data_IF_105650467002
#
_entry.id   IF_105650467002
#
_cell.length_a   1.000
_cell.length_b   1.000
_cell.length_c   1.000
_cell.angle_alpha   90.00
_cell.angle_beta   90.00
_cell.angle_gamma   90.00
#
_symmetry.space_group_name_H-M   'P 1'
#
loop_
_entity.id
_entity.type
_entity.pdbx_description
1 polymer ?
#
# COMPACT_ATOMS: atom_id res chain seq x y z
N UNK A 1 34.65 6.82 36.65
CA UNK A 1 34.07 7.02 37.40
C UNK A 1 32.73 6.39 36.72
N UNK A 2 32.21 5.45 36.77
CA UNK A 2 30.89 5.05 36.10
C UNK A 2 29.54 5.72 36.75
N UNK A 3 28.92 5.97 35.70
CA UNK A 3 27.42 7.29 36.44
C UNK A 3 26.71 6.45 36.83
N UNK A 4 25.85 7.03 37.49
CA UNK A 4 24.40 6.51 38.03
C UNK A 4 23.89 5.81 36.70
N UNK A 5 23.66 5.88 36.10
CA UNK A 5 22.65 5.23 34.68
C UNK A 5 23.74 4.34 34.40
N UNK A 6 24.86 4.12 34.60
CA UNK A 6 25.93 2.61 34.27
C UNK A 6 25.59 1.30 35.13
N UNK A 7 25.19 1.89 36.51
CA UNK A 7 24.98 1.39 37.65
C UNK A 7 23.53 0.47 37.46
N UNK A 8 22.72 1.45 37.04
CA UNK A 8 21.36 0.97 37.41
C UNK A 8 21.36 0.11 35.63
N UNK A 9 22.00 0.36 35.01
CA UNK A 9 21.93 -0.66 33.73
C UNK A 9 22.54 -1.98 34.26
N UNK A 10 23.77 -2.20 34.76
CA UNK A 10 23.99 -3.23 35.29
C UNK A 10 23.79 -4.18 36.13
N UNK A 11 22.75 -3.27 37.29
CA UNK A 11 21.84 -4.27 38.05
C UNK A 11 20.55 -4.60 36.89
N UNK A 12 20.28 -3.87 36.13
CA UNK A 12 18.77 -4.21 35.21
C UNK A 12 19.12 -5.75 34.66
N UNK A 13 20.80 -5.37 33.84
CA UNK A 13 20.92 -6.52 32.77
C UNK A 13 21.05 -7.85 33.69
N UNK A 14 21.88 -7.73 35.13
CA UNK A 14 21.87 -8.92 35.81
C UNK A 14 20.64 -9.89 36.62
N UNK A 15 19.70 -8.87 36.74
CA UNK A 15 18.49 -9.21 37.18
C UNK A 15 17.67 -10.18 35.99
N UNK A 16 17.79 -9.90 34.64
CA UNK A 16 17.42 -10.16 33.43
C UNK A 16 17.94 -11.57 33.18
N UNK A 17 19.80 -11.13 33.50
CA UNK A 17 19.99 -12.57 33.09
C UNK A 17 19.88 -13.80 34.02
N UNK A 18 19.35 -13.09 35.49
CA UNK A 18 19.00 -14.27 36.12
C UNK A 18 17.51 -15.13 36.47
N UNK A 19 16.73 -14.39 35.80
CA UNK A 19 15.36 -14.40 35.12
C UNK A 19 15.05 -15.34 33.95
N UNK A 20 16.29 -16.24 33.18
CA UNK A 20 16.11 -16.84 32.22
C UNK A 20 14.92 -16.03 30.80
N UNK A 21 14.66 -14.59 30.75
CA UNK A 21 13.46 -14.36 30.49
C UNK A 21 14.36 -13.66 28.93
N UNK A 22 13.24 -13.96 28.00
CA UNK A 22 13.36 -13.68 27.11
C UNK A 22 13.18 -12.33 26.34
N UNK A 23 13.95 -11.44 26.38
CA UNK A 23 13.45 -10.01 26.20
C UNK A 23 12.85 -9.49 24.88
N UNK A 24 11.93 -9.67 24.32
CA UNK A 24 11.08 -9.05 23.22
C UNK A 24 10.90 -7.18 23.09
N UNK A 25 11.82 -6.69 22.41
CA UNK A 25 11.60 -4.71 22.40
C UNK A 25 11.10 -4.88 20.98
N UNK A 26 9.69 -4.24 20.99
CA UNK A 26 9.23 -3.79 19.74
C UNK A 26 7.92 -2.82 20.19
N UNK A 27 7.14 -1.87 19.36
CA UNK A 27 6.27 -1.20 19.67
C UNK A 27 4.63 -2.05 19.55
N UNK A 28 4.72 -3.33 18.02
CA UNK A 28 3.66 -3.63 18.03
C UNK A 28 4.54 -5.33 17.30
N UNK A 29 3.99 -6.33 18.05
CA UNK A 29 3.89 -7.67 17.71
C UNK A 29 4.26 -7.90 15.77
N UNK A 30 5.70 -7.20 15.55
CA UNK A 30 5.99 -7.31 13.92
C UNK A 30 7.16 -8.95 13.55
N UNK A 31 5.71 -9.56 13.24
CA UNK A 31 6.78 -10.64 12.49
C UNK A 31 7.34 -10.72 11.30
N UNK A 32 8.63 -10.70 11.84
CA UNK A 32 9.62 -11.14 10.77
C UNK A 32 10.21 -12.23 10.57
N UNK A 33 10.98 -12.67 9.33
CA UNK A 33 11.79 -13.45 9.09
C UNK A 33 13.14 -13.59 10.15
N UNK A 34 12.93 -14.91 11.03
CA UNK A 34 13.89 -14.88 12.59
C UNK A 34 15.15 -15.01 11.75
N UNK A 35 15.23 -15.69 10.68
CA UNK A 35 16.87 -15.93 10.21
C UNK A 35 17.29 -15.05 9.07
N UNK A 36 16.59 -14.15 9.08
CA UNK A 36 17.10 -13.37 7.32
C UNK A 36 17.25 -11.69 8.42
N UNK A 37 19.20 -11.27 8.02
CA UNK A 37 19.53 -9.96 8.01
C UNK A 37 19.67 -9.50 6.84
N UNK A 38 18.51 -9.52 6.01
CA UNK A 38 18.71 -8.55 4.69
C UNK A 38 17.96 -7.69 5.07
N UNK A 39 18.48 -6.48 4.77
CA UNK A 39 17.68 -5.26 4.91
C UNK A 39 16.52 -4.93 5.14
N UNK A 40 15.77 -5.61 3.91
CA UNK A 40 14.38 -5.42 3.69
C UNK A 40 13.66 -5.48 5.24
N UNK A 41 13.82 -6.52 5.69
CA UNK A 41 13.89 -7.41 6.79
C UNK A 41 13.95 -6.42 8.03
N UNK A 42 15.18 -5.53 8.33
CA UNK A 42 15.82 -5.35 9.07
C UNK A 42 15.13 -3.90 9.02
N UNK A 43 15.42 -2.84 8.26
CA UNK A 43 15.39 -1.50 8.41
C UNK A 43 14.60 -0.55 6.66
N UNK A 44 15.48 -1.41 5.72
CA UNK A 44 14.98 -0.39 4.43
C UNK A 44 13.26 -1.14 4.64
N UNK A 45 12.34 0.35 3.14
CA UNK A 45 11.09 0.12 2.72
C UNK A 45 10.74 -1.34 2.23
N UNK A 46 11.85 -1.20 1.33
CA UNK A 46 11.73 -2.62 0.18
C UNK A 46 13.03 -3.28 -0.04
N UNK A 47 12.70 -4.33 -0.48
CA UNK A 47 13.68 -5.44 -1.19
C UNK A 47 13.59 -6.37 -0.94
N UNK A 48 14.61 -7.43 -2.08
CA UNK A 48 13.99 -8.49 -1.83
C UNK A 48 13.25 -9.63 -1.72
N UNK A 49 12.91 -10.57 -0.96
CA UNK A 49 11.75 -11.19 -1.17
C UNK A 49 10.53 -10.85 -0.05
N UNK A 50 10.21 -9.98 0.36
CA UNK A 50 9.60 -9.58 1.40
C UNK A 50 7.95 -9.21 1.19
N UNK A 51 8.04 -8.52 -0.34
CA UNK A 51 6.67 -8.32 -1.01
C UNK A 51 6.29 -9.50 -1.42
N UNK A 52 7.00 -10.35 -1.70
CA UNK A 52 6.87 -11.79 -2.48
C UNK A 52 6.18 -12.51 -1.59
N UNK A 53 6.81 -12.60 -0.38
CA UNK A 53 6.13 -13.50 1.27
C UNK A 53 4.71 -12.62 1.56
N UNK A 54 4.51 -10.94 1.64
CA UNK A 54 3.52 -10.86 1.96
C UNK A 54 2.11 -10.88 0.94
N UNK A 55 2.67 -11.03 -0.52
CA UNK A 55 1.10 -11.37 -1.25
C UNK A 55 1.27 -12.67 -0.85
N UNK A 56 1.65 -13.80 -1.40
CA UNK A 56 1.96 -15.26 -0.75
C UNK A 56 1.16 -14.71 0.53
N UNK A 57 1.45 -14.91 1.70
CA UNK A 57 0.62 -14.17 2.76
C UNK A 57 -0.66 -14.00 2.40
N UNK A 58 -0.99 -13.10 2.00
CA UNK A 58 -2.31 -12.24 1.59
C UNK A 58 -3.03 -13.17 0.77
N UNK A 59 -2.80 -13.80 -0.34
CA UNK A 59 -3.32 -14.88 -0.91
C UNK A 59 -3.87 -15.90 -0.29
N UNK A 60 -2.94 -16.93 0.64
CA UNK A 60 -2.96 -17.63 1.87
C UNK A 60 -4.44 -17.32 3.14
N UNK A 61 -4.02 -16.09 3.08
CA UNK A 61 -5.21 -15.63 4.09
C UNK A 61 -6.19 -15.57 3.27
N UNK A 62 -6.88 -15.01 2.33
CA UNK A 62 -7.90 -14.74 1.46
C UNK A 62 -8.61 -16.22 0.76
N UNK A 63 -7.75 -16.89 0.77
CA UNK A 63 -8.37 -18.27 0.83
C UNK A 63 -9.04 -19.05 1.92
N UNK A 64 -8.84 -18.58 3.12
CA UNK A 64 -9.36 -19.06 4.38
C UNK A 64 -10.23 -18.04 4.78
N UNK A 65 -10.18 -17.10 4.66
CA UNK A 65 -11.46 -16.13 4.40
C UNK A 65 -12.58 -15.23 3.49
N UNK A 66 -12.77 -16.70 2.50
CA UNK A 66 -13.75 -16.29 1.40
C UNK A 66 -14.64 -15.46 1.70
N UNK A 67 -14.83 -14.17 0.73
CA UNK A 67 -15.78 -12.33 1.27
C UNK A 67 -14.63 -11.88 0.93
N UNK A 68 -13.69 -11.64 1.92
CA UNK A 68 -12.97 -10.94 2.21
C UNK A 68 -12.34 -10.01 0.97
N UNK A 69 -11.41 -8.53 1.42
CA UNK A 69 -11.02 -7.85 0.49
C UNK A 69 -9.76 -7.73 0.84
N UNK A 70 -8.28 -7.92 -0.41
CA UNK A 70 -7.19 -7.39 -0.21
C UNK A 70 -7.04 -5.83 -0.31
N UNK A 71 -6.88 -5.41 0.70
CA UNK A 71 -6.55 -3.36 0.21
C UNK A 71 -4.96 -3.70 0.53
N UNK A 72 -4.45 -3.24 -0.78
CA UNK A 72 -3.19 -2.29 -0.75
C UNK A 72 -3.03 -1.10 -0.88
N UNK A 73 -2.35 -0.28 0.25
CA UNK A 73 -2.28 0.99 0.36
C UNK A 73 -0.82 1.30 0.50
N UNK A 74 -0.57 2.65 -0.07
CA UNK A 74 0.58 2.99 0.12
C UNK A 74 1.29 4.26 1.51
N UNK A 75 2.06 3.65 2.11
CA UNK A 75 2.42 4.31 3.56
C UNK A 75 3.52 5.71 3.33
N UNK A 76 4.46 5.90 4.33
CA UNK A 76 4.92 7.15 4.10
C UNK A 76 6.32 6.41 3.41
N UNK A 77 6.62 7.76 2.54
CA UNK A 77 7.99 7.53 2.41
C UNK A 77 8.85 8.27 3.22
N UNK A 78 9.97 7.97 3.49
CA UNK A 78 10.94 8.59 4.30
C UNK A 78 12.07 9.17 3.52
N UNK A 79 13.07 10.23 3.99
CA UNK A 79 13.93 10.97 2.87
C UNK A 79 14.95 9.81 2.96
N UNK A 80 15.62 9.93 1.57
CA UNK A 80 16.46 8.28 1.59
C UNK A 80 15.72 6.69 1.09
N UNK A 81 14.59 7.05 0.99
CA UNK A 81 13.73 5.64 0.44
C UNK A 81 13.66 5.98 -1.24
N UNK A 82 13.82 5.08 -1.80
CA UNK A 82 13.71 4.92 -3.26
C UNK A 82 12.15 4.90 -4.27
N UNK A 83 11.29 4.53 -3.10
CA UNK A 83 9.89 4.58 -3.25
C UNK A 83 8.93 4.00 -1.48
N UNK A 84 7.97 4.48 -1.86
CA UNK A 84 7.62 4.50 -0.58
C UNK A 84 6.88 3.36 0.01
N UNK A 85 6.86 3.15 1.71
CA UNK A 85 6.48 2.07 1.95
C UNK A 85 5.04 1.47 1.72
N UNK A 86 4.93 -0.03 2.23
CA UNK A 86 3.31 0.08 1.58
C UNK A 86 2.94 -1.05 2.63
N UNK A 87 1.35 -1.29 2.92
CA UNK A 87 0.69 -2.39 3.53
C UNK A 87 0.01 -3.13 2.60
N UNK A 88 -0.55 -3.65 3.00
CA UNK A 88 -1.50 -5.03 2.52
C UNK A 88 -2.33 -5.65 3.19
N UNK A 89 -3.52 -5.08 3.57
CA UNK A 89 -5.00 -6.02 4.82
C UNK A 89 -5.47 -6.53 3.76
N UNK A 90 -5.96 -7.60 4.96
CA UNK A 90 -7.12 -8.02 4.48
C UNK A 90 -8.69 -7.42 5.11
N UNK A 91 -9.79 -7.34 5.03
CA UNK A 91 -10.51 -7.18 5.43
C UNK A 91 -11.94 -7.54 4.99
N UNK A 92 -12.46 -7.81 5.92
CA UNK A 92 -13.89 -8.67 6.57
C UNK A 92 -14.60 -8.07 7.20
N UNK A 93 -16.36 -8.18 6.26
CA UNK A 93 -17.14 -7.75 7.75
C UNK A 93 -18.08 -8.04 8.36
N UNK A 94 -17.68 -7.49 9.79
CA UNK A 94 -18.36 -7.80 10.72
C UNK A 94 -19.90 -8.73 10.76
N UNK A 95 -20.27 -9.18 9.74
CA UNK A 95 -22.26 -9.33 9.41
C UNK A 95 -21.44 -10.87 8.73
N UNK A 96 -20.51 -10.62 8.26
CA UNK A 96 -19.85 -11.94 7.53
C UNK A 96 -20.30 -12.25 6.25
N UNK A 97 -20.89 -10.86 6.00
CA UNK A 97 -21.09 -10.64 4.17
C UNK A 97 -20.16 -10.61 3.45
N UNK A 98 -19.76 -10.82 1.74
CA UNK A 98 -18.84 -10.40 1.25
C UNK A 98 -18.39 -9.15 1.09
N UNK A 99 -17.25 -8.56 1.22
CA UNK A 99 -16.94 -6.84 0.97
C UNK A 99 -16.87 -6.58 -0.07
N UNK A 100 -16.53 -7.26 -1.43
CA UNK A 100 -16.48 -7.48 -2.49
C UNK A 100 -17.27 -8.27 -3.48
N UNK A 101 -17.83 -7.82 -4.62
CA UNK A 101 -18.34 -8.90 -5.48
C UNK A 101 -17.68 -8.64 -6.88
N UNK A 102 -16.87 -7.77 -7.03
CA UNK A 102 -15.92 -7.82 -8.62
C UNK A 102 -15.02 -8.59 -8.81
N UNK A 103 -14.51 -8.50 -9.65
CA UNK A 103 -13.32 -9.77 -9.72
C UNK A 103 -12.50 -10.25 -9.02
N UNK A 104 -12.20 -10.83 -8.82
CA UNK A 104 -10.84 -11.59 -7.68
C UNK A 104 -9.87 -10.60 -7.77
N UNK A 105 -9.17 -10.59 -6.94
CA UNK A 105 -7.81 -9.79 -6.68
C UNK A 105 -6.55 -10.35 -7.48
N UNK A 106 -6.00 -9.85 -7.99
CA UNK A 106 -5.02 -9.67 -8.87
C UNK A 106 -3.83 -10.44 -8.63
N UNK A 107 -3.37 -10.70 -6.75
CA UNK A 107 -2.72 -11.84 -6.67
C UNK A 107 -3.02 -13.10 -6.97
N UNK A 108 -3.99 -13.34 -7.35
CA UNK A 108 -4.77 -14.60 -7.60
C UNK A 108 -4.61 -14.79 -9.50
N UNK A 109 -4.45 -13.85 -10.38
CA UNK A 109 -3.89 -14.48 -11.51
C UNK A 109 -3.04 -14.36 -11.65
N UNK A 110 -2.57 -15.24 -12.74
CA UNK A 110 -1.63 -15.44 -13.61
C UNK A 110 -0.46 -14.29 -14.13
N UNK A 111 0.59 -13.49 -13.48
CA UNK A 111 1.29 -12.30 -14.18
C UNK A 111 1.11 -12.32 -15.20
N UNK A 112 1.47 -13.86 -15.85
CA UNK A 112 1.49 -13.79 -17.00
C UNK A 112 0.10 -13.20 -18.18
N UNK A 113 -1.04 -13.08 -17.83
CA UNK A 113 -1.87 -13.04 -18.18
C UNK A 113 -2.32 -11.06 -18.06
N UNK A 114 -1.05 -10.65 -17.26
CA UNK A 114 -1.21 -9.28 -16.72
C UNK A 114 -1.39 -8.52 -18.34
N UNK A 115 -2.33 -7.29 -18.49
CA UNK A 115 -2.34 -6.78 -19.71
C UNK A 115 -1.44 -5.42 -19.59
N UNK A 116 -0.72 -5.40 -20.50
CA UNK A 116 0.48 -3.65 -20.65
C UNK A 116 -1.56 -2.59 -20.78
N UNK A 117 -0.55 -1.70 -20.30
CA UNK A 117 -1.15 -0.43 -20.60
C UNK A 117 -2.75 -0.11 -19.46
N UNK A 118 -2.76 -0.68 -18.07
CA UNK A 118 -3.87 -1.00 -17.61
C UNK A 118 -4.38 -0.03 -17.12
N UNK A 119 -3.18 1.46 -16.98
CA UNK A 119 -4.23 3.03 -16.88
C UNK A 119 -5.01 3.12 -18.11
N UNK A 120 -4.52 3.11 -19.17
CA UNK A 120 -5.56 3.44 -20.58
C UNK A 120 -6.70 2.58 -20.56
N UNK A 121 -6.41 1.12 -20.29
CA UNK A 121 -7.24 -0.12 -20.48
C UNK A 121 -8.45 0.90 -19.53
N UNK A 122 -8.06 1.30 -17.88
CA UNK A 122 -8.97 1.58 -16.96
C UNK A 122 -9.80 2.79 -17.24
N UNK A 123 -8.75 4.18 -17.97
CA UNK A 123 -9.57 4.89 -18.27
C UNK A 123 -10.48 4.85 -19.05
N UNK A 124 -10.42 3.75 -20.47
CA UNK A 124 -11.30 3.33 -21.91
C UNK A 124 -12.28 3.22 -20.79
N UNK A 125 -12.41 2.02 -19.95
CA UNK A 125 -13.47 1.40 -19.33
C UNK A 125 -14.37 2.27 -18.57
N UNK A 126 -13.42 3.25 -17.73
CA UNK A 126 -14.49 4.22 -17.40
C UNK A 126 -15.33 4.95 -17.94
N UNK A 127 -14.91 5.71 -18.78
CA UNK A 127 -14.96 6.41 -20.23
C UNK A 127 -16.46 5.81 -20.74
N UNK A 128 -16.12 4.62 -20.87
CA UNK A 128 -17.85 3.71 -21.24
C UNK A 128 -18.59 3.53 -20.56
N UNK A 129 -18.42 3.48 -18.93
CA UNK A 129 -18.88 3.01 -18.31
C UNK A 129 -19.78 4.61 -17.59
N UNK A 130 -19.09 5.52 -17.73
CA UNK A 130 -19.60 7.10 -17.85
C UNK A 130 -21.10 7.32 -18.69
N UNK A 131 -20.65 6.57 -20.14
CA UNK A 131 -21.32 6.87 -21.63
C UNK A 131 -22.69 6.29 -21.06
N UNK A 132 -22.65 5.06 -20.73
CA UNK A 132 -23.95 4.55 -20.53
C UNK A 132 -24.68 4.70 -19.37
N UNK A 133 -24.20 5.56 -18.43
CA UNK A 133 -25.11 6.24 -17.36
C UNK A 133 -25.69 7.54 -18.26
N UNK A 134 -25.12 8.02 -19.85
CA UNK A 134 -25.36 9.58 -20.14
C UNK A 134 -24.58 10.49 -19.12
N UNK A 135 -23.45 10.07 -18.25
CA UNK A 135 -22.98 11.25 -17.61
C UNK A 135 -21.69 11.94 -18.61
N UNK A 136 -21.73 13.33 -18.43
CA UNK A 136 -20.76 14.15 -19.30
C UNK A 136 -19.61 14.12 -18.48
N UNK A 137 -18.29 13.26 -19.68
CA UNK A 137 -17.27 13.27 -19.65
C UNK A 137 -16.13 13.53 -19.66
N UNK A 138 -14.86 13.83 -19.92
CA UNK A 138 -13.41 14.88 -20.86
C UNK A 138 -12.27 14.10 -19.98
N UNK A 139 -11.56 13.12 -21.15
CA UNK A 139 -10.62 12.85 -21.24
C UNK A 139 -9.62 13.67 -20.92
N UNK A 140 -8.11 13.84 -20.64
CA UNK A 140 -6.99 14.82 -20.91
C UNK A 140 -5.94 14.08 -21.13
N UNK A 141 -4.96 14.09 -22.04
CA UNK A 141 -3.89 13.99 -22.22
C UNK A 141 -2.81 13.83 -21.05
N UNK A 142 -2.03 13.34 -20.64
CA UNK A 142 -1.30 12.47 -18.95
C UNK A 142 0.17 12.48 -19.89
N UNK A 143 1.13 13.31 -19.27
CA UNK A 143 2.69 13.51 -19.52
C UNK A 143 2.79 12.13 -19.66
N UNK A 144 2.16 10.67 -19.29
CA UNK A 144 2.89 9.60 -18.61
C UNK A 144 2.13 8.55 -19.12
N UNK A 145 2.50 7.11 -19.27
CA UNK A 145 1.96 6.09 -19.52
C UNK A 145 1.02 5.48 -18.75
N UNK A 146 1.40 5.56 -17.18
CA UNK A 146 0.83 5.47 -16.06
C UNK A 146 -0.11 6.67 -15.54
N UNK A 147 0.03 7.88 -15.92
CA UNK A 147 -1.36 8.28 -15.55
C UNK A 147 -2.39 8.41 -16.37
N UNK A 148 -3.96 8.49 -16.07
CA UNK A 148 -5.18 8.93 -17.11
C UNK A 148 -5.89 9.82 -16.31
N UNK A 149 -6.07 11.06 -17.25
CA UNK A 149 -7.34 12.31 -16.59
C UNK A 149 -8.37 12.21 -17.22
N UNK A 150 -9.36 11.72 -16.36
CA UNK A 150 -10.86 12.10 -16.36
C UNK A 150 -11.21 12.76 -15.54
N UNK A 151 -12.47 13.98 -16.18
CA UNK A 151 -13.40 14.70 -15.29
C UNK A 151 -14.69 14.05 -16.08
N UNK A 152 -15.30 14.14 -14.84
CA UNK A 152 -16.87 13.39 -14.97
C UNK A 152 -17.55 14.21 -13.98
N UNK A 153 -18.68 14.59 -14.45
CA UNK A 153 -20.21 15.17 -13.53
C UNK A 153 -20.89 14.47 -13.55
N UNK A 154 -21.53 14.26 -13.25
CA UNK A 154 -23.13 13.57 -12.67
C UNK A 154 -24.31 14.16 -12.77
N UNK A 155 -24.47 16.31 -12.80
CA UNK A 155 -25.07 16.60 -12.51
C UNK A 155 -26.07 17.35 -13.82
N UNK A 156 -25.50 17.08 -14.93
CA UNK A 156 -25.70 16.84 -16.10
C UNK A 156 -25.52 18.29 -16.85
N UNK A 157 -24.37 19.09 -16.00
CA UNK A 157 -23.86 20.67 -16.46
C UNK A 157 -22.74 20.09 -17.84
N UNK A 158 -22.84 20.74 -18.47
CA UNK A 158 -21.57 21.17 -19.31
C UNK A 158 -20.20 21.16 -18.57
N UNK A 159 -19.09 20.71 -19.12
CA UNK A 159 -17.59 20.56 -18.39
C UNK A 159 -17.15 21.70 -18.58
N UNK A 160 -17.27 22.42 -19.38
CA UNK A 160 -16.17 24.19 -19.57
C UNK A 160 -15.90 24.68 -17.79
N UNK A 161 -14.71 24.52 -17.90
CA UNK A 161 -13.74 25.65 -16.99
C UNK A 161 -12.99 24.66 -16.40
N UNK A 162 -12.45 23.41 -16.54
CA UNK A 162 -11.83 22.68 -15.79
C UNK A 162 -10.26 23.13 -16.85
N UNK A 163 -9.55 23.55 -16.24
CA UNK A 163 -7.93 23.68 -16.52
C UNK A 163 -7.37 22.55 -16.06
N UNK A 164 -6.64 21.33 -16.85
CA UNK A 164 -6.03 20.36 -16.41
C UNK A 164 -4.51 20.08 -16.10
N UNK A 165 -4.18 21.70 -16.73
CA UNK A 165 -2.67 21.74 -15.94
C UNK A 165 -2.56 22.87 -15.03
N UNK A 166 -3.81 22.88 -14.24
CA UNK A 166 -3.77 23.41 -12.86
C UNK A 166 -2.71 23.02 -11.97
N UNK A 167 -2.13 23.73 -11.34
CA UNK A 167 -0.66 23.38 -10.72
C UNK A 167 -1.42 23.00 -9.38
N UNK A 168 -2.36 22.96 -8.86
CA UNK A 168 -2.79 22.35 -7.48
C UNK A 168 -3.25 20.81 -8.19
N UNK A 169 -3.26 20.28 -8.95
CA UNK A 169 -3.71 19.49 -9.89
C UNK A 169 -2.64 17.95 -9.97
N UNK A 170 -1.35 19.00 -9.99
CA UNK A 170 -0.18 18.39 -9.77
C UNK A 170 -0.50 17.97 -8.79
N UNK A 171 -0.19 16.79 -8.49
CA UNK A 171 0.17 15.58 -7.16
C UNK A 171 1.47 16.90 -6.19
N UNK A 172 0.76 17.14 -5.11
CA UNK A 172 1.19 17.54 -4.09
C UNK A 172 1.78 15.74 -3.81
N UNK A 173 2.59 15.32 -4.05
CA UNK A 173 3.71 14.25 -3.92
C UNK A 173 3.62 14.97 -2.03
N UNK A 174 2.93 13.83 -1.31
CA UNK A 174 3.74 14.25 0.53
C UNK A 174 5.52 13.86 0.03
N UNK A 175 5.64 13.35 -0.70
CA UNK A 175 6.88 13.17 -1.06
C UNK A 175 8.13 13.89 -1.69
N UNK A 176 7.11 14.72 -2.22
CA UNK A 176 8.29 16.13 -3.15
C UNK A 176 8.81 17.15 -2.56
N UNK A 177 8.75 17.14 -1.10
CA UNK A 177 9.11 17.93 0.13
C UNK A 177 10.21 16.78 0.97
N UNK A 178 11.04 16.53 0.73
CA UNK A 178 11.83 15.84 1.25
C UNK A 178 12.20 16.80 2.87
N UNK A 179 11.53 16.37 3.75
CA UNK A 179 11.53 16.90 4.98
C UNK A 179 12.93 16.30 5.50
#
# INVERSE_FOLDING_TARGET
MMSDLDKVIEKHDAAVAAGDAEIWIGAEPTFTLRTSEAPEWLSQALGGEKEDYALRMARELSLRHPGSVILRSVGRQYGGEERPRWSIGLFERRDGAAVWSGPPDPVFADPSTAQAGGAQLLGETLARAFSQRHWHYRVYPAGSDIEQRLLVRTDGKDLDRFDADDPRLSRCSAHDEKT
#
